data_IF_634092082174
#
_entry.id   IF_634092082174
#
_cell.length_a   1.000
_cell.length_b   1.000
_cell.length_c   1.000
_cell.angle_alpha   90.00
_cell.angle_beta   90.00
_cell.angle_gamma   90.00
#
_symmetry.space_group_name_H-M   'P 1'
#
loop_
_entity.id
_entity.type
_entity.pdbx_description
1 polymer ?
#
# COMPACT_ATOMS: atom_id res chain seq x y z
N UNK A 1 58.51 -8.00 8.68
CA UNK A 1 57.76 -7.07 8.74
C UNK A 1 56.27 -7.34 8.49
N UNK A 2 55.70 -7.43 9.50
CA UNK A 2 54.13 -7.69 9.39
C UNK A 2 53.33 -6.53 9.60
N UNK A 3 52.67 -6.05 8.41
CA UNK A 3 51.67 -4.66 8.46
C UNK A 3 50.35 -4.98 9.49
N UNK A 4 50.79 -4.12 10.74
CA UNK A 4 48.89 -4.35 11.30
C UNK A 4 48.20 -3.52 10.41
N UNK A 5 46.90 -4.20 10.26
CA UNK A 5 45.84 -3.17 9.75
C UNK A 5 45.10 -2.80 10.54
N UNK A 6 45.23 -1.39 11.04
CA UNK A 6 44.58 -0.98 11.67
C UNK A 6 42.97 -0.47 12.08
N UNK A 7 42.40 -1.98 12.21
CA UNK A 7 40.95 -2.18 11.97
C UNK A 7 40.58 -0.36 13.21
N UNK A 8 39.92 0.15 12.17
CA UNK A 8 39.21 1.43 13.01
C UNK A 8 37.89 0.88 13.90
N UNK A 9 37.12 1.50 14.87
CA UNK A 9 36.26 1.03 15.41
C UNK A 9 35.37 1.03 14.36
N UNK A 10 34.59 -0.59 14.31
CA UNK A 10 33.08 -0.75 14.03
C UNK A 10 32.10 -0.23 14.45
N UNK A 11 31.82 1.35 13.34
CA UNK A 11 30.41 2.00 13.80
C UNK A 11 29.50 1.11 14.39
N UNK A 12 29.00 1.40 15.47
CA UNK A 12 27.56 0.33 15.99
C UNK A 12 26.87 0.79 14.77
N UNK A 13 26.29 -0.15 14.27
CA UNK A 13 25.47 -0.56 13.12
C UNK A 13 23.95 -0.29 14.16
N UNK A 14 23.42 0.96 14.49
CA UNK A 14 22.31 1.03 15.08
C UNK A 14 21.58 0.25 13.53
N UNK A 15 20.45 -0.92 13.93
CA UNK A 15 19.52 -1.76 13.15
C UNK A 15 18.38 -0.69 12.71
N UNK A 16 17.88 -0.28 11.86
CA UNK A 16 16.78 0.04 11.05
C UNK A 16 15.62 -0.57 11.98
N UNK A 17 14.22 0.28 12.12
CA UNK A 17 13.46 -0.58 12.37
C UNK A 17 12.56 -1.06 11.75
N UNK A 18 12.31 -2.36 11.98
CA UNK A 18 11.89 -3.57 11.24
C UNK A 18 10.46 -3.66 11.16
N UNK A 19 9.86 -3.21 9.91
CA UNK A 19 8.71 -3.47 9.40
C UNK A 19 8.40 -4.83 8.67
N UNK A 20 6.84 -5.59 9.05
CA UNK A 20 7.08 -6.74 8.73
C UNK A 20 5.65 -6.76 7.45
N UNK A 21 5.90 -6.99 6.43
CA UNK A 21 4.85 -7.12 5.04
C UNK A 21 4.29 -7.98 4.75
N UNK A 22 2.89 -8.67 5.26
CA UNK A 22 1.97 -9.16 4.03
C UNK A 22 2.03 -9.12 2.33
N UNK A 23 2.15 -10.06 2.03
CA UNK A 23 1.48 -9.68 0.55
C UNK A 23 1.42 -10.99 0.27
N UNK A 24 0.13 -10.75 -1.54
CA UNK A 24 -0.11 -11.81 -2.05
C UNK A 24 1.12 -12.36 -2.93
N UNK A 25 1.51 -13.62 -3.04
CA UNK A 25 2.34 -14.23 -3.72
C UNK A 25 3.05 -14.39 -5.04
N UNK A 26 1.89 -13.22 -5.60
CA UNK A 26 2.74 -12.71 -7.02
C UNK A 26 2.52 -11.23 -7.13
N UNK A 27 2.66 -10.35 -5.90
CA UNK A 27 3.02 -9.19 -5.86
C UNK A 27 4.49 -8.90 -5.57
N UNK A 28 4.94 -8.50 -6.18
CA UNK A 28 6.16 -7.91 -6.40
C UNK A 28 5.93 -6.00 -6.07
N UNK A 29 5.67 -5.37 -6.54
CA UNK A 29 5.33 -3.85 -6.27
C UNK A 29 5.77 -3.53 -5.07
N UNK A 30 5.13 -4.03 -4.25
CA UNK A 30 5.18 -3.52 -2.89
C UNK A 30 6.26 -3.89 -2.30
N UNK A 31 7.30 -5.05 -2.55
CA UNK A 31 8.74 -4.84 -1.98
C UNK A 31 9.71 -3.76 -2.33
N UNK A 32 9.74 -3.63 -4.01
CA UNK A 32 10.06 -2.68 -4.52
C UNK A 32 9.68 -1.25 -3.88
N UNK A 33 8.56 -0.51 -3.57
CA UNK A 33 7.96 0.18 -3.76
C UNK A 33 8.66 0.41 -2.43
N UNK A 34 8.67 -0.37 -1.55
CA UNK A 34 9.10 -0.42 0.18
C UNK A 34 10.17 0.28 0.61
N UNK A 35 11.05 -0.67 -0.74
CA UNK A 35 12.41 -0.38 -0.07
C UNK A 35 12.71 0.87 -0.85
N UNK A 36 12.15 1.22 -2.03
CA UNK A 36 12.90 2.67 -3.00
C UNK A 36 12.12 3.77 -1.58
N UNK A 37 10.87 4.19 -1.54
CA UNK A 37 10.40 5.33 -0.64
C UNK A 37 10.89 5.19 1.04
N UNK A 38 10.92 3.90 1.44
CA UNK A 38 11.17 3.65 3.44
C UNK A 38 12.52 3.13 3.34
N UNK A 39 13.14 2.65 2.66
CA UNK A 39 14.66 1.79 2.71
C UNK A 39 15.63 2.39 3.24
N UNK A 40 15.57 3.88 3.19
CA UNK A 40 16.66 4.86 4.05
C UNK A 40 16.57 4.77 5.66
N UNK A 41 14.98 4.50 6.29
CA UNK A 41 14.75 4.63 7.06
C UNK A 41 14.37 3.07 8.22
N UNK A 42 13.90 2.44 7.16
CA UNK A 42 13.16 1.06 7.69
C UNK A 42 14.13 -0.25 6.87
N UNK A 43 14.11 -1.11 8.03
CA UNK A 43 14.25 -2.76 7.51
C UNK A 43 12.96 -3.69 6.92
N UNK A 44 12.61 -4.34 5.88
CA UNK A 44 11.66 -4.92 5.43
C UNK A 44 12.00 -6.40 5.56
N UNK A 45 10.97 -6.82 6.28
CA UNK A 45 10.48 -8.33 5.83
C UNK A 45 9.50 -8.93 5.99
N UNK A 46 9.08 -9.89 4.45
CA UNK A 46 7.68 -10.18 4.15
C UNK A 46 7.77 -12.04 4.11
N UNK A 47 6.40 -11.87 4.84
CA UNK A 47 5.55 -12.74 4.57
C UNK A 47 4.68 -12.50 3.28
N UNK A 48 4.33 -14.51 2.58
CA UNK A 48 3.13 -13.96 2.08
C UNK A 48 1.91 -15.24 2.01
N UNK A 49 0.78 -14.63 1.43
CA UNK A 49 -0.20 -14.80 1.70
C UNK A 49 -0.17 -16.57 0.95
N UNK A 50 -1.51 -17.27 1.06
CA UNK A 50 -1.73 -18.68 0.82
C UNK A 50 -1.66 -18.19 -1.23
N UNK A 51 -0.94 -19.34 -1.92
CA UNK A 51 -1.47 -19.74 -3.41
C UNK A 51 -2.49 -20.27 -3.61
N UNK A 52 -3.34 -19.24 -4.49
CA UNK A 52 -4.89 -20.46 -4.58
C UNK A 52 -4.80 -20.14 -6.18
N UNK A 53 -5.00 -20.87 -6.64
CA UNK A 53 -5.32 -21.15 -8.54
C UNK A 53 -6.27 -21.95 -9.03
N UNK A 54 -6.91 -22.28 -7.71
CA UNK A 54 -8.58 -22.53 -8.09
C UNK A 54 -9.62 -21.99 -8.07
N UNK A 55 -9.29 -20.75 -7.61
CA UNK A 55 -10.03 -19.94 -7.17
C UNK A 55 -10.11 -18.44 -8.06
N UNK A 56 -11.50 -17.84 -8.87
CA UNK A 56 -11.60 -16.63 -8.48
C UNK A 56 -10.69 -15.44 -7.94
N UNK A 57 -10.94 -14.24 -8.34
CA UNK A 57 -10.62 -13.18 -7.58
C UNK A 57 -10.92 -13.02 -6.29
N UNK A 58 -12.23 -12.89 -6.40
CA UNK A 58 -13.19 -12.60 -4.95
C UNK A 58 -12.92 -13.75 -3.94
N UNK A 59 -13.31 -14.81 -4.07
CA UNK A 59 -13.13 -16.07 -3.30
C UNK A 59 -11.67 -15.73 -3.18
N UNK A 60 -10.52 -15.51 -3.88
CA UNK A 60 -9.04 -15.63 -3.53
C UNK A 60 -8.64 -14.31 -2.15
N UNK A 61 -9.43 -13.50 -2.45
CA UNK A 61 -9.73 -12.18 -1.33
C UNK A 61 -10.06 -12.54 0.02
N UNK A 62 -11.54 -13.52 -0.51
CA UNK A 62 -11.96 -13.62 1.06
C UNK A 62 -11.13 -14.88 1.93
N UNK A 63 -10.54 -15.44 1.23
CA UNK A 63 -9.57 -16.51 1.54
C UNK A 63 -7.81 -15.64 2.37
N UNK A 64 -8.10 -14.76 1.71
CA UNK A 64 -6.27 -13.59 2.17
C UNK A 64 -6.77 -13.01 3.29
N UNK A 65 -8.28 -12.85 3.67
CA UNK A 65 -9.00 -12.18 4.62
C UNK A 65 -8.99 -12.91 5.79
N UNK A 66 -9.22 -13.81 5.78
CA UNK A 66 -9.35 -15.63 6.82
C UNK A 66 -8.25 -15.81 6.79
N UNK A 67 -7.14 -16.15 6.11
CA UNK A 67 -5.64 -16.22 6.23
C UNK A 67 -5.08 -14.73 7.05
N UNK A 68 -5.52 -13.94 7.07
CA UNK A 68 -4.30 -12.99 7.36
C UNK A 68 -3.84 -12.87 8.83
N UNK A 69 -4.58 -13.40 10.31
CA UNK A 69 -4.28 -14.01 11.47
C UNK A 69 -3.01 -14.60 11.58
N UNK A 70 -3.14 -15.50 10.47
CA UNK A 70 -2.14 -16.62 10.84
C UNK A 70 -1.10 -15.97 10.42
N UNK A 71 -0.90 -15.57 8.86
CA UNK A 71 -0.21 -14.98 8.50
C UNK A 71 0.53 -13.69 9.17
N UNK A 72 0.23 -13.07 10.00
CA UNK A 72 0.65 -11.59 11.00
C UNK A 72 1.39 -12.51 12.02
N UNK A 73 0.71 -13.62 12.45
CA UNK A 73 1.73 -14.46 13.45
C UNK A 73 2.74 -15.11 13.01
N UNK A 74 3.12 -15.28 11.45
CA UNK A 74 4.37 -16.31 10.92
C UNK A 74 6.02 -15.37 10.91
N UNK A 75 5.60 -13.99 11.27
CA UNK A 75 7.02 -13.32 11.60
C UNK A 75 7.69 -14.11 13.38
N UNK A 76 6.87 -14.87 13.63
CA UNK A 76 7.65 -15.30 15.02
C UNK A 76 7.86 -14.05 15.97
N UNK A 77 8.93 -14.30 16.78
CA UNK A 77 9.71 -13.48 17.54
C UNK A 77 10.68 -12.36 16.65
N UNK A 78 10.02 -12.25 15.50
CA UNK A 78 10.99 -11.09 14.91
C UNK A 78 10.64 -9.72 15.89
N UNK A 79 11.67 -8.99 16.29
CA UNK A 79 11.52 -7.84 16.89
C UNK A 79 10.86 -6.68 15.76
N UNK A 80 10.01 -6.55 15.24
CA UNK A 80 9.13 -5.90 14.22
C UNK A 80 8.57 -4.45 15.10
N UNK A 81 9.01 -3.41 14.20
CA UNK A 81 8.51 -2.21 14.63
C UNK A 81 7.22 -2.02 14.13
N UNK A 82 6.78 -2.61 12.95
CA UNK A 82 5.04 -2.54 12.74
C UNK A 82 4.58 -3.87 11.79
N UNK A 83 3.69 -4.03 11.29
CA UNK A 83 3.11 -4.57 10.46
C UNK A 83 2.32 -4.06 10.00
N UNK A 84 2.54 -4.24 8.04
CA UNK A 84 1.42 -3.76 7.26
C UNK A 84 0.99 -5.15 6.29
N UNK A 85 -0.17 -5.05 6.37
CA UNK A 85 -0.66 -5.62 5.64
C UNK A 85 -1.59 -5.33 3.83
N UNK A 86 -0.53 -5.78 2.96
CA UNK A 86 -0.13 -4.86 1.33
C UNK A 86 -1.52 -5.57 0.60
N UNK A 87 -2.72 -5.93 0.63
CA UNK A 87 -3.15 -6.19 0.01
C UNK A 87 -4.90 -5.23 0.03
N UNK A 88 -4.83 -4.24 -0.60
CA UNK A 88 -6.49 -3.63 -0.48
C UNK A 88 -7.61 -4.34 -0.48
N UNK A 89 -7.82 -4.70 -1.71
CA UNK A 89 -8.78 -5.75 -2.43
C UNK A 89 -9.18 -6.47 -0.97
N UNK A 90 -8.97 -7.35 -0.21
CA UNK A 90 -9.58 -8.34 0.76
C UNK A 90 -10.30 -6.78 1.56
N UNK A 91 -9.27 -5.97 2.05
CA UNK A 91 -10.29 -4.75 2.93
C UNK A 91 -11.05 -4.13 2.20
N UNK A 92 -11.24 -3.92 1.10
CA UNK A 92 -12.60 -3.33 0.08
C UNK A 92 -13.55 -4.18 0.37
N UNK A 93 -13.50 -5.54 0.79
CA UNK A 93 -14.63 -6.72 0.54
C UNK A 93 -15.52 -6.12 2.44
N UNK A 94 -14.90 -5.75 3.29
CA UNK A 94 -15.50 -5.55 4.64
C UNK A 94 -16.21 -4.01 4.61
N UNK A 95 -15.07 -3.02 4.12
CA UNK A 95 -15.26 -1.65 4.35
C UNK A 95 -14.17 -0.80 5.48
N UNK A 96 -14.64 0.07 5.10
CA UNK A 96 -13.12 1.29 6.89
C UNK A 96 -13.67 0.52 7.85
N UNK A 97 -15.09 0.63 8.46
CA UNK A 97 -15.10 0.52 9.80
C UNK A 97 -14.74 -0.60 10.50
N UNK A 98 -14.81 -2.00 9.38
CA UNK A 98 -14.46 -3.04 10.12
C UNK A 98 -12.85 -3.75 9.33
N UNK A 99 -12.30 -2.70 8.62
CA UNK A 99 -10.96 -2.97 8.56
C UNK A 99 -9.69 -1.96 9.22
N UNK A 100 -10.67 -1.21 9.82
CA UNK A 100 -10.01 -0.41 11.32
C UNK A 100 -10.08 -0.90 12.44
N UNK A 101 -11.15 -1.61 12.80
CA UNK A 101 -11.56 -2.75 13.68
C UNK A 101 -10.48 -3.93 14.17
N UNK A 102 -10.42 -4.42 12.67
CA UNK A 102 -9.41 -5.81 12.43
C UNK A 102 -7.57 -5.18 12.98
N UNK A 103 -7.55 -4.28 12.29
CA UNK A 103 -6.62 -3.42 12.21
C UNK A 103 -6.13 -3.45 14.13
N UNK A 104 -7.14 -2.90 14.69
CA UNK A 104 -6.65 -3.00 16.10
C UNK A 104 -6.88 -4.08 17.26
N UNK A 105 -7.35 -5.03 16.41
CA UNK A 105 -7.37 -6.49 16.77
C UNK A 105 -5.87 -7.02 17.04
N UNK A 106 -5.78 -6.92 15.39
CA UNK A 106 -4.65 -7.42 14.56
C UNK A 106 -3.16 -6.69 15.74
N UNK A 107 -3.52 -5.56 16.25
CA UNK A 107 -2.46 -5.01 16.59
C UNK A 107 -2.24 -5.19 18.37
N UNK A 108 -3.28 -5.61 18.95
CA UNK A 108 -3.49 -6.39 20.35
C UNK A 108 -2.64 -7.46 20.25
N UNK A 109 -2.98 -8.21 19.54
CA UNK A 109 -2.93 -9.96 19.27
C UNK A 109 -1.22 -9.99 19.02
N UNK A 110 -1.04 -9.16 17.93
CA UNK A 110 0.91 -9.33 17.91
C UNK A 110 1.15 -8.60 18.58
N UNK A 111 0.83 -7.71 19.45
CA UNK A 111 2.21 -6.77 20.15
C UNK A 111 2.53 -5.45 19.41
N UNK A 112 2.33 -5.34 18.17
CA UNK A 112 3.21 -4.45 17.49
C UNK A 112 1.73 -3.39 17.01
N UNK A 113 2.44 -2.65 16.03
CA UNK A 113 1.14 -2.01 15.34
C UNK A 113 1.02 -2.00 14.20
N UNK A 114 -0.18 -2.67 13.83
CA UNK A 114 -0.53 -3.60 12.69
C UNK A 114 -1.71 -3.16 12.15
N UNK A 115 -1.37 -2.60 10.55
CA UNK A 115 -2.26 -1.76 9.85
C UNK A 115 -2.49 -2.09 8.51
N UNK A 116 -3.39 -2.11 7.91
CA UNK A 116 -3.66 -2.49 6.21
C UNK A 116 -2.96 -1.52 5.22
N UNK A 117 -2.77 -1.83 4.38
CA UNK A 117 -2.70 -0.55 3.67
C UNK A 117 -3.52 0.25 3.54
N UNK A 118 -4.79 0.17 3.46
CA UNK A 118 -5.86 1.09 3.56
C UNK A 118 -6.28 1.73 4.56
N UNK A 119 -5.97 1.73 5.79
CA UNK A 119 -6.14 1.99 6.58
C UNK A 119 -4.85 2.96 6.64
N UNK A 120 -3.93 2.88 6.72
CA UNK A 120 -2.42 3.91 6.55
C UNK A 120 -2.59 5.03 5.82
N UNK A 121 -3.19 4.81 4.52
CA UNK A 121 -3.61 5.46 3.67
C UNK A 121 -4.88 6.54 4.04
N UNK A 122 -5.89 5.91 4.90
CA UNK A 122 -6.51 6.95 5.28
C UNK A 122 -5.95 7.44 6.19
N UNK A 123 -5.08 7.03 7.05
CA UNK A 123 -4.61 7.54 8.40
C UNK A 123 -3.70 9.03 7.38
N UNK A 124 -2.60 8.67 6.44
CA UNK A 124 -2.15 9.46 5.80
C UNK A 124 -2.99 10.79 5.11
N UNK A 125 -3.44 10.42 4.54
CA UNK A 125 -4.15 11.73 3.82
C UNK A 125 -5.06 12.51 4.61
N UNK A 126 -5.85 12.15 5.48
CA UNK A 126 -5.87 12.80 6.36
C UNK A 126 -5.24 13.36 7.58
N UNK A 127 -4.17 13.38 7.48
CA UNK A 127 -2.67 13.49 8.71
C UNK A 127 -2.39 15.17 7.32
N UNK A 128 -2.87 14.79 6.29
CA UNK A 128 -2.41 15.53 4.92
C UNK A 128 -3.42 16.52 5.10
N UNK A 129 -4.70 16.57 5.48
CA UNK A 129 -5.55 17.32 5.50
C UNK A 129 -6.46 17.20 4.27
N UNK A 130 -6.61 16.29 3.54
CA UNK A 130 -7.13 15.84 2.45
C UNK A 130 -8.14 15.15 2.74
N UNK A 131 -9.35 15.65 1.86
CA UNK A 131 -10.98 15.02 2.28
C UNK A 131 -11.65 14.52 0.97
N UNK A 132 -10.78 15.00 -0.13
CA UNK A 132 -11.88 14.70 -1.32
C UNK A 132 -10.60 14.24 -2.61
N UNK A 133 -10.53 13.40 -3.08
CA UNK A 133 -9.67 12.58 -3.70
C UNK A 133 -10.11 11.81 -4.97
N UNK A 134 -9.55 11.89 -6.45
CA UNK A 134 -9.89 11.12 -7.31
C UNK A 134 -9.21 9.46 -7.40
N UNK A 135 -9.91 8.71 -7.93
CA UNK A 135 -9.36 7.24 -7.63
C UNK A 135 -9.15 7.03 -9.22
N UNK A 136 -7.76 6.39 -9.02
CA UNK A 136 -7.17 5.60 -10.09
C UNK A 136 -7.20 4.37 -10.18
N UNK A 137 -7.65 3.30 -10.43
CA UNK A 137 -8.60 1.77 -10.44
C UNK A 137 -7.70 1.08 -11.61
N UNK A 138 -6.60 0.06 -11.00
CA UNK A 138 -6.63 -0.91 -11.88
C UNK A 138 -7.56 -2.30 -12.17
N UNK A 139 -8.47 -2.12 -11.12
CA UNK A 139 -9.35 -3.25 -10.56
C UNK A 139 -10.47 -3.57 -11.56
N UNK A 140 -10.84 -4.65 -12.05
CA UNK A 140 -12.74 -5.31 -12.66
C UNK A 140 -13.65 -4.00 -11.99
N UNK A 141 -14.73 -3.81 -12.31
CA UNK A 141 -15.14 -2.96 -11.92
C UNK A 141 -16.25 -2.97 -10.64
N UNK A 142 -16.44 -4.12 -10.30
CA UNK A 142 -17.36 -4.73 -8.87
C UNK A 142 -16.10 -4.43 -8.38
N UNK A 143 -14.83 -4.56 -8.49
CA UNK A 143 -13.59 -4.16 -7.49
C UNK A 143 -13.52 -2.69 -6.96
N UNK A 144 -13.50 -1.98 -8.22
CA UNK A 144 -13.48 -0.28 -8.15
C UNK A 144 -14.72 -0.09 -7.59
N UNK A 145 -15.74 -0.24 -7.40
CA UNK A 145 -16.80 0.10 -6.71
C UNK A 145 -17.34 0.11 -5.36
N UNK A 146 -16.16 -1.43 -4.84
CA UNK A 146 -16.11 -1.58 -3.62
C UNK A 146 -14.75 -0.69 -3.25
N UNK A 147 -13.78 -0.55 -3.39
CA UNK A 147 -12.63 0.62 -3.71
C UNK A 147 -13.66 2.31 -3.08
N UNK A 148 -14.57 2.59 -4.17
CA UNK A 148 -14.83 3.40 -4.00
C UNK A 148 -16.22 3.82 -2.83
N UNK A 149 -16.42 2.78 -2.25
CA UNK A 149 -17.42 2.68 -1.13
C UNK A 149 -16.52 2.67 0.19
N UNK A 150 -14.97 1.75 -0.30
CA UNK A 150 -14.35 1.82 1.17
C UNK A 150 -13.84 2.97 1.23
N UNK A 151 -13.46 4.26 0.36
CA UNK A 151 -13.16 5.09 0.38
C UNK A 151 -14.03 6.48 0.98
N UNK A 152 -15.37 6.51 0.79
CA UNK A 152 -16.24 7.06 1.03
C UNK A 152 -16.92 7.13 2.26
N UNK A 153 -17.23 5.35 2.54
CA UNK A 153 -16.80 4.88 4.57
C UNK A 153 -16.21 5.74 5.44
N UNK A 154 -14.70 5.34 5.02
CA UNK A 154 -13.72 6.56 5.38
C UNK A 154 -14.28 8.22 5.42
N UNK A 155 -14.71 8.67 4.91
CA UNK A 155 -14.75 10.15 5.32
C UNK A 155 -14.32 10.47 3.96
N UNK A 156 -13.65 9.94 2.64
CA UNK A 156 -13.64 10.80 1.58
C UNK A 156 -14.39 11.38 0.58
N UNK A 157 -14.31 12.47 -0.01
CA UNK A 157 -15.37 12.65 -1.02
C UNK A 157 -14.73 12.27 -2.58
N UNK A 158 -15.19 11.38 -3.53
CA UNK A 158 -14.65 10.60 -4.68
C UNK A 158 -14.97 11.86 -5.65
N UNK A 159 -13.99 12.76 -5.90
CA UNK A 159 -14.75 13.85 -7.02
C UNK A 159 -15.00 12.46 -8.58
N UNK A 160 -14.11 12.09 -9.16
CA UNK A 160 -14.00 10.89 -10.10
C UNK A 160 -13.20 9.20 -10.06
N UNK A 161 -13.75 8.88 -10.62
CA UNK A 161 -12.90 7.40 -10.29
C UNK A 161 -12.35 7.17 -12.16
N UNK A 162 -10.70 6.99 -12.28
CA UNK A 162 -10.21 6.76 -13.62
C UNK A 162 -10.21 5.47 -13.51
N UNK A 163 -10.79 4.71 -14.58
CA UNK A 163 -10.32 3.17 -14.62
C UNK A 163 -8.73 3.13 -15.63
N UNK A 164 -7.55 2.29 -14.93
CA UNK A 164 -6.75 2.20 -15.79
C UNK A 164 -6.91 0.57 -16.30
N UNK A 165 -6.71 0.92 -17.64
CA UNK A 165 -6.59 -0.57 -18.60
C UNK A 165 -5.71 -0.68 -19.40
N UNK A 166 -5.34 -1.85 -19.34
CA UNK A 166 -3.98 -2.24 -20.49
C UNK A 166 -4.66 -1.36 -21.71
N UNK A 167 -3.82 -0.72 -22.31
CA UNK A 167 -3.51 0.28 -23.53
C UNK A 167 -4.13 0.10 -24.84
N UNK A 168 -3.07 -1.72 -24.98
CA UNK A 168 -2.78 -1.93 -25.98
C UNK A 168 -4.28 -2.88 -26.71
N UNK A 169 -5.21 -3.61 -25.50
CA UNK A 169 -6.57 -4.18 -25.70
C UNK A 169 -7.29 -3.27 -25.40
N UNK A 170 -7.40 -2.04 -24.46
CA UNK A 170 -8.69 -1.23 -23.90
C UNK A 170 -8.98 -2.20 -23.27
N UNK A 171 -9.02 -2.71 -22.34
CA UNK A 171 -9.54 -3.67 -21.72
C UNK A 171 -9.24 -3.77 -20.55
N UNK A 172 -10.14 -4.28 -19.00
CA UNK A 172 -9.53 -4.43 -17.98
C UNK A 172 -8.73 -5.85 -17.73
N UNK A 173 -6.99 -5.41 -17.64
CA UNK A 173 -6.60 -6.39 -17.27
C UNK A 173 -6.70 -7.34 -16.18
N UNK A 174 -6.35 -9.04 -16.25
CA UNK A 174 -6.74 -10.02 -15.95
C UNK A 174 -5.72 -10.13 -14.57
N UNK A 175 -5.12 -9.09 -14.24
CA UNK A 175 -4.11 -9.26 -13.16
C UNK A 175 -3.58 -7.61 -12.99
N UNK A 176 -3.92 -6.31 -12.04
CA UNK A 176 -3.30 -5.92 -12.05
C UNK A 176 -1.63 -5.86 -11.84
N UNK A 177 -0.79 -6.64 -12.00
CA UNK A 177 0.41 -7.08 -12.11
C UNK A 177 0.87 -6.90 -13.47
N UNK A 178 0.08 -7.22 -14.81
CA UNK A 178 0.36 -6.61 -16.12
C UNK A 178 0.20 -5.27 -16.51
N UNK A 179 -0.21 -4.53 -15.60
CA UNK A 179 -0.06 -3.19 -16.00
C UNK A 179 1.51 -2.30 -15.89
N UNK A 180 1.43 -1.78 -16.90
CA UNK A 180 2.84 -0.87 -16.77
C UNK A 180 2.36 0.96 -16.84
N UNK A 181 3.70 1.47 -17.08
CA UNK A 181 3.47 2.79 -16.44
C UNK A 181 2.68 3.67 -17.90
N UNK A 182 2.65 3.25 -18.26
CA UNK A 182 2.02 3.71 -20.10
C UNK A 182 0.31 3.37 -20.02
N UNK A 183 0.34 2.90 -18.95
CA UNK A 183 -0.94 1.85 -19.25
C UNK A 183 -1.96 3.30 -18.04
N UNK A 184 -1.10 3.17 -17.28
CA UNK A 184 -1.43 4.20 -16.18
C UNK A 184 -1.49 5.68 -16.51
N UNK A 185 0.06 6.66 -17.66
CA UNK A 185 -0.23 7.73 -18.04
C UNK A 185 -1.25 8.26 -19.03
N UNK A 186 -1.71 7.05 -19.94
CA UNK A 186 -2.86 7.20 -20.44
C UNK A 186 -3.94 7.25 -20.10
N UNK A 187 -4.23 6.46 -19.03
CA UNK A 187 -5.52 7.06 -18.47
C UNK A 187 -5.61 8.10 -17.82
N UNK A 188 -4.64 8.59 -16.95
CA UNK A 188 -4.66 9.87 -16.31
C UNK A 188 -4.67 11.04 -16.91
N UNK A 189 -4.30 10.91 -18.40
CA UNK A 189 -4.17 11.90 -19.55
C UNK A 189 -5.73 12.47 -19.78
N UNK A 190 -6.18 11.28 -20.34
CA UNK A 190 -7.79 10.94 -20.95
C UNK A 190 -8.71 11.57 -19.73
N UNK A 191 -8.50 11.33 -18.71
CA UNK A 191 -9.10 11.79 -17.55
C UNK A 191 -9.68 13.19 -17.57
N UNK A 192 -9.11 14.51 -17.91
CA UNK A 192 -8.56 15.55 -17.90
C UNK A 192 -8.94 16.12 -16.36
N UNK A 193 -8.43 15.72 -15.65
CA UNK A 193 -8.30 15.84 -14.16
C UNK A 193 -8.44 17.83 -13.99
N UNK A 194 -9.36 17.81 -12.92
CA UNK A 194 -9.29 19.17 -12.08
C UNK A 194 -8.77 19.78 -10.70
N UNK A 195 -7.19 19.61 -10.79
CA UNK A 195 -6.36 19.70 -9.21
C UNK A 195 -7.12 19.02 -8.17
N UNK A 196 -7.81 18.19 -8.14
CA UNK A 196 -8.10 17.24 -6.89
C UNK A 196 -7.08 16.08 -6.43
N UNK A 197 -6.53 16.18 -5.63
CA UNK A 197 -5.28 14.49 -5.81
C UNK A 197 -5.82 13.23 -5.91
N UNK A 198 -4.70 12.97 -6.64
CA UNK A 198 -5.16 11.47 -7.69
C UNK A 198 -4.45 10.15 -7.11
N UNK A 199 -5.52 8.84 -5.97
CA UNK A 199 -4.86 7.91 -5.34
C UNK A 199 -5.09 7.00 -6.40
N UNK A 200 -3.81 6.62 -6.61
CA UNK A 200 -3.49 5.05 -7.45
C UNK A 200 -4.08 3.95 -6.57
N UNK A 201 -4.62 3.43 -6.87
CA UNK A 201 -5.77 2.43 -5.42
C UNK A 201 -5.19 0.95 -5.66
N UNK A 202 -4.77 0.30 -4.68
CA UNK A 202 -4.28 -1.32 -4.77
C UNK A 202 -2.35 -0.83 -4.81
N UNK A 203 -1.96 -2.02 -4.45
CA UNK A 203 -0.68 -2.60 -4.35
C UNK A 203 0.01 -3.34 -4.75
N UNK A 204 -0.36 -3.58 -6.07
CA UNK A 204 0.08 -4.67 -6.68
C UNK A 204 0.86 -3.90 -8.66
N UNK A 205 0.34 -2.75 -9.32
CA UNK A 205 1.09 -2.06 -9.84
C UNK A 205 2.35 -1.45 -9.83
N UNK A 206 3.25 -1.51 -10.47
CA UNK A 206 4.86 -0.71 -10.21
C UNK A 206 4.22 0.68 -10.81
N UNK A 207 3.89 1.78 -9.93
CA UNK A 207 3.27 2.77 -10.25
C UNK A 207 4.20 4.03 -9.86
N UNK A 208 5.92 3.61 -9.61
CA UNK A 208 6.95 5.05 -9.48
C UNK A 208 7.30 5.77 -10.77
N UNK A 209 7.49 5.38 -11.90
CA UNK A 209 7.93 5.78 -12.98
C UNK A 209 6.70 6.23 -13.74
N UNK A 210 5.31 6.00 -13.54
CA UNK A 210 4.19 6.69 -13.97
C UNK A 210 3.68 7.83 -12.84
N UNK A 211 4.02 8.15 -11.88
CA UNK A 211 3.82 9.11 -10.79
C UNK A 211 4.97 10.04 -11.08
N UNK A 212 6.21 9.58 -11.22
CA UNK A 212 7.41 10.46 -11.49
C UNK A 212 7.15 11.40 -13.24
N UNK A 213 6.21 10.92 -14.20
CA UNK A 213 6.36 10.80 -15.61
C UNK A 213 4.52 12.06 -15.38
N UNK A 214 3.90 11.97 -14.80
CA UNK A 214 2.53 12.77 -14.20
C UNK A 214 3.23 13.72 -13.79
N UNK A 215 3.66 13.50 -12.64
CA UNK A 215 4.35 14.99 -12.20
C UNK A 215 4.81 15.88 -12.86
N UNK A 216 6.14 15.43 -13.69
CA UNK A 216 6.54 15.99 -14.63
C UNK A 216 5.02 16.95 -15.84
N UNK A 217 4.44 16.48 -16.61
CA UNK A 217 3.40 16.40 -16.83
C UNK A 217 2.62 17.52 -16.61
N UNK A 218 2.09 17.26 -15.14
CA UNK A 218 0.84 18.01 -14.32
C UNK A 218 1.12 19.16 -13.08
N UNK A 219 1.76 19.65 -13.64
CA UNK A 219 2.84 21.23 -12.74
C UNK A 219 1.50 21.24 -11.58
N UNK A 220 1.60 20.93 -10.24
CA UNK A 220 0.68 21.52 -9.23
C UNK A 220 -0.62 20.11 -8.98
N UNK A 221 -0.26 19.35 -10.16
CA UNK A 221 -1.24 17.98 -9.47
C UNK A 221 -0.30 17.33 -8.83
N UNK A 222 -1.32 16.76 -7.29
CA UNK A 222 -0.35 15.60 -6.76
C UNK A 222 -1.18 13.82 -6.83
N UNK A 223 0.04 13.52 -6.60
CA UNK A 223 -0.31 11.64 -6.79
C UNK A 223 -0.03 11.31 -5.58
N UNK A 224 -0.66 10.27 -5.51
CA UNK A 224 -0.26 9.00 -4.23
C UNK A 224 -0.58 7.92 -4.62
N UNK A 225 0.14 6.95 -4.27
CA UNK A 225 -0.24 5.57 -4.44
C UNK A 225 0.01 4.76 -3.00
N UNK A 226 -1.53 3.92 -3.25
CA UNK A 226 -1.92 2.99 -1.96
C UNK A 226 -0.51 2.30 -1.12
N UNK A 227 0.75 2.35 -1.91
CA UNK A 227 2.58 2.06 -1.25
C UNK A 227 3.22 3.20 -0.88
N UNK A 228 2.87 4.63 -1.31
CA UNK A 228 3.54 5.44 -1.12
C UNK A 228 3.23 6.18 0.55
N UNK A 229 1.58 6.52 0.46
CA UNK A 229 0.71 6.36 1.28
C UNK A 229 1.12 5.87 2.36
N UNK A 230 1.37 4.48 2.28
CA UNK A 230 1.80 3.54 3.83
C UNK A 230 3.37 3.46 3.93
N UNK A 231 3.93 3.95 3.08
CA UNK A 231 5.74 4.51 3.43
C UNK A 231 5.68 5.62 4.00
N UNK A 232 4.96 6.59 3.68
CA UNK A 232 4.81 7.94 4.42
C UNK A 232 4.43 8.02 5.81
N UNK A 233 2.96 6.91 6.14
CA UNK A 233 2.53 6.68 7.52
C UNK A 233 3.40 6.19 8.33
N UNK A 234 4.16 5.39 7.95
CA UNK A 234 5.46 4.31 9.11
C UNK A 234 5.99 5.30 9.36
N UNK A 235 6.14 6.75 8.80
CA UNK A 235 7.27 7.38 8.85
C UNK A 235 6.49 8.14 10.11
N UNK A 236 5.51 8.46 10.21
CA UNK A 236 4.56 9.21 11.59
C UNK A 236 5.01 8.02 12.31
N UNK A 237 4.98 6.89 12.50
CA UNK A 237 5.04 5.79 13.62
C UNK A 237 6.01 6.00 14.71
N UNK A 238 7.13 6.60 13.65
CA UNK A 238 8.81 6.60 14.41
C UNK A 238 8.83 8.20 15.62
N UNK A 239 7.60 8.64 15.40
CA UNK A 239 7.53 10.03 16.49
C UNK A 239 6.38 10.15 17.26
N UNK A 240 5.09 9.27 16.46
CA UNK A 240 3.72 9.42 17.43
C UNK A 240 3.81 7.89 17.75
N UNK A 241 3.24 7.58 19.00
CA UNK A 241 2.77 6.23 20.32
C UNK A 241 1.60 6.26 19.63
N UNK A 242 0.78 6.77 19.17
CA UNK A 242 -1.10 6.55 19.02
C UNK A 242 -0.97 6.97 17.40
N UNK A 243 -0.25 6.06 15.99
CA UNK A 243 -0.41 6.64 14.33
C UNK A 243 -1.86 6.91 14.07
N UNK A 244 -3.05 6.21 14.82
CA UNK A 244 -3.82 5.75 14.64
C UNK A 244 -5.09 6.54 15.14
N UNK A 245 -4.68 7.43 16.18
CA UNK A 245 -5.54 8.76 17.12
C UNK A 245 -6.35 9.27 16.20
N UNK A 246 -7.76 9.38 16.17
CA UNK A 246 -8.22 10.55 15.26
C UNK A 246 -9.15 9.45 14.11
N UNK A 247 -8.48 8.75 13.91
CA UNK A 247 -9.45 7.56 12.68
C UNK A 247 -10.74 6.61 13.41
#
# INVERSE_FOLDING_TARGET
>A
MATDVHVGPLREQRRKPRVGLIVPPANTAVEDDYLTLGGDVFAFSTARYGVYHDVGLRQRLDRYAAELPSRLMSFGSMPLHAIMACCSGNHYLQGFDADLRDCRTASECTGVITVSTTVAVVAWLRHRGINTITIASPHPDWLTDLSEKYWTSAGFEIDSVIRVVDKTTGMTAGSPYQLGTDDIVTAVRDAELLGTPILLVGTGVHTQAAVTTLTQQFTGQEFYTSNSCGAAWLRLTLDNPNPLAGL
#
